data_IF_652000478595
#
_entry.id   IF_652000478595
#
_cell.length_a   1.000
_cell.length_b   1.000
_cell.length_c   1.000
_cell.angle_alpha   90.00
_cell.angle_beta   90.00
_cell.angle_gamma   90.00
#
_symmetry.space_group_name_H-M   'P 1'
#
loop_
_entity.id
_entity.type
_entity.pdbx_description
1 polymer ?
#
# COMPACT_ATOMS: atom_id res chain seq x y z
N UNK A 1 -9.45 12.69 -31.44
CA UNK A 1 -8.02 12.73 -31.82
C UNK A 1 -7.75 11.43 -31.89
N UNK A 2 -6.97 10.65 -32.83
CA UNK A 2 -6.40 9.23 -32.52
C UNK A 2 -5.20 9.36 -32.68
N UNK A 3 -4.05 8.54 -32.22
CA UNK A 3 -2.94 8.71 -31.88
C UNK A 3 -2.22 9.54 -33.22
N UNK A 4 -2.38 8.91 -34.17
CA UNK A 4 -2.28 9.21 -35.68
C UNK A 4 -1.97 10.69 -35.65
N UNK A 5 -3.15 11.47 -35.43
CA UNK A 5 -4.20 12.65 -35.62
C UNK A 5 -3.02 13.06 -34.73
N UNK A 6 -2.59 13.45 -33.76
CA UNK A 6 -1.83 13.93 -32.44
C UNK A 6 -0.66 14.10 -33.33
N UNK A 7 0.48 12.43 -33.37
CA UNK A 7 1.61 12.34 -34.00
C UNK A 7 1.78 13.25 -35.15
N UNK A 8 0.70 13.42 -35.83
CA UNK A 8 0.47 14.33 -37.61
C UNK A 8 1.11 15.88 -36.99
N UNK A 9 -0.06 16.14 -35.79
CA UNK A 9 0.22 17.64 -35.68
C UNK A 9 1.26 18.02 -35.43
N UNK A 10 1.52 17.22 -34.00
CA UNK A 10 3.21 17.18 -33.75
C UNK A 10 4.36 17.09 -34.25
N UNK A 11 4.53 16.96 -36.05
CA UNK A 11 5.24 16.61 -37.02
C UNK A 11 4.80 18.23 -38.15
N UNK A 12 3.71 18.51 -37.94
CA UNK A 12 3.40 20.11 -38.57
C UNK A 12 4.10 20.85 -37.43
N UNK A 13 3.54 21.03 -35.91
CA UNK A 13 4.32 21.62 -34.97
C UNK A 13 6.00 21.63 -34.95
N UNK A 14 6.52 20.67 -35.54
CA UNK A 14 7.88 20.61 -35.45
C UNK A 14 8.22 19.81 -34.31
N UNK A 15 7.34 19.65 -33.38
CA UNK A 15 7.75 19.03 -31.80
C UNK A 15 7.67 17.46 -31.91
N UNK A 16 7.45 16.73 -33.12
CA UNK A 16 7.51 15.18 -33.00
C UNK A 16 9.01 14.72 -32.83
N UNK A 17 9.96 15.23 -32.88
CA UNK A 17 11.65 14.16 -33.18
C UNK A 17 11.88 14.59 -31.19
N UNK A 18 11.27 15.90 -31.01
CA UNK A 18 11.57 16.16 -29.07
C UNK A 18 11.14 15.14 -28.48
N UNK A 19 9.53 14.68 -28.61
CA UNK A 19 8.68 13.96 -28.24
C UNK A 19 9.54 12.58 -28.14
N UNK A 20 9.67 12.26 -29.42
CA UNK A 20 10.35 10.92 -29.09
C UNK A 20 11.69 10.51 -28.44
N UNK A 21 12.20 11.90 -29.17
CA UNK A 21 13.94 11.74 -28.04
C UNK A 21 13.50 11.40 -26.34
N UNK A 22 12.28 12.22 -26.05
CA UNK A 22 12.24 12.17 -24.52
C UNK A 22 11.43 10.88 -24.20
N UNK A 23 10.51 10.62 -24.70
CA UNK A 23 9.96 9.07 -24.21
C UNK A 23 10.80 8.32 -24.54
N UNK A 24 11.52 7.77 -25.36
CA UNK A 24 13.15 6.99 -25.41
C UNK A 24 13.63 7.42 -24.16
N UNK A 25 14.16 8.68 -23.43
CA UNK A 25 14.97 8.97 -22.49
C UNK A 25 14.10 8.20 -21.33
N UNK A 26 12.65 8.25 -21.61
CA UNK A 26 12.32 8.19 -19.68
C UNK A 26 11.99 6.69 -19.99
N UNK A 27 11.83 6.16 -21.28
CA UNK A 27 12.00 4.40 -21.57
C UNK A 27 13.35 3.98 -20.89
N UNK A 28 14.34 4.15 -21.77
CA UNK A 28 16.10 4.17 -21.33
C UNK A 28 16.10 4.02 -19.51
N UNK A 29 15.38 5.16 -18.77
CA UNK A 29 15.69 5.64 -17.29
C UNK A 29 14.36 4.05 -16.52
N UNK A 30 13.62 3.87 -17.52
CA UNK A 30 12.60 3.01 -16.78
C UNK A 30 12.99 1.93 -16.92
N UNK A 31 13.78 1.17 -17.62
CA UNK A 31 14.62 -0.15 -18.24
C UNK A 31 15.85 -0.30 -17.03
N UNK A 32 16.81 1.03 -16.97
CA UNK A 32 17.38 0.47 -15.53
C UNK A 32 16.84 0.64 -14.39
N UNK A 33 16.06 1.25 -14.16
CA UNK A 33 15.03 1.42 -12.37
C UNK A 33 14.83 0.00 -12.40
N UNK A 34 14.11 -1.26 -13.82
CA UNK A 34 13.83 -2.18 -13.77
C UNK A 34 14.77 -3.11 -13.69
N UNK A 35 15.59 -2.58 -14.03
CA UNK A 35 17.19 -3.77 -14.21
C UNK A 35 17.18 -3.65 -12.79
N UNK A 36 17.64 -3.04 -11.95
CA UNK A 36 18.19 -2.37 -10.51
C UNK A 36 17.07 -2.92 -9.24
N UNK A 37 15.47 -3.10 -9.31
CA UNK A 37 14.83 -3.52 -9.46
C UNK A 37 14.90 -5.15 -8.96
N UNK A 38 15.20 -5.45 -10.11
CA UNK A 38 15.06 -7.08 -10.08
C UNK A 38 16.74 -7.77 -9.54
N UNK A 39 17.35 -6.70 -9.87
CA UNK A 39 18.67 -7.15 -9.34
C UNK A 39 18.73 -7.76 -7.49
N UNK A 40 18.32 -6.34 -7.44
CA UNK A 40 18.08 -5.92 -5.76
C UNK A 40 16.62 -6.92 -5.31
N UNK A 41 15.88 -7.46 -5.84
CA UNK A 41 14.74 -8.82 -5.49
C UNK A 41 15.19 -9.92 -5.31
N UNK A 42 16.02 -10.45 -5.72
CA UNK A 42 16.60 -11.75 -5.76
C UNK A 42 16.89 -12.27 -4.56
N UNK A 43 17.31 -11.81 -3.45
CA UNK A 43 16.91 -12.63 -2.10
C UNK A 43 15.53 -12.44 -1.88
N UNK A 44 14.68 -11.83 -2.26
CA UNK A 44 13.07 -11.58 -1.76
C UNK A 44 12.34 -13.01 -2.21
N UNK A 45 13.13 -13.30 -3.87
CA UNK A 45 12.02 -14.17 -4.47
C UNK A 45 12.74 -15.55 -4.37
N UNK A 46 14.32 -15.45 -4.07
CA UNK A 46 14.97 -17.12 -4.05
C UNK A 46 14.18 -17.47 -2.30
N UNK A 47 14.19 -16.89 -1.21
CA UNK A 47 13.56 -16.82 0.31
C UNK A 47 11.99 -17.34 -0.17
N UNK A 48 11.39 -16.23 -0.91
CA UNK A 48 9.95 -17.18 -1.52
C UNK A 48 9.65 -18.41 -2.18
N UNK A 49 10.69 -18.84 -3.01
CA UNK A 49 10.96 -19.94 -3.64
C UNK A 49 11.52 -21.19 -2.34
N UNK A 50 12.17 -20.74 -1.80
CA UNK A 50 12.54 -22.01 -0.70
C UNK A 50 11.17 -22.46 0.22
N UNK A 51 10.40 -21.43 0.21
CA UNK A 51 9.30 -21.50 1.09
C UNK A 51 7.57 -22.22 0.43
N UNK A 52 8.18 -22.59 -1.22
CA UNK A 52 7.37 -23.31 -1.73
C UNK A 52 6.39 -22.31 -2.88
N UNK A 53 6.78 -21.24 -2.63
CA UNK A 53 5.92 -19.67 -3.07
C UNK A 53 6.97 -19.34 -4.48
N UNK A 54 6.12 -20.16 -5.73
CA UNK A 54 6.58 -19.50 -7.23
C UNK A 54 5.99 -18.47 -7.72
N UNK A 55 7.11 -17.09 -7.56
CA UNK A 55 7.05 -16.28 -8.29
C UNK A 55 8.08 -15.95 -8.41
N UNK A 56 8.31 -14.77 -9.77
CA UNK A 56 9.56 -14.22 -10.67
C UNK A 56 9.17 -12.18 -9.65
N UNK A 57 8.36 -12.12 -8.81
CA UNK A 57 8.33 -10.80 -7.98
C UNK A 57 7.68 -11.02 -6.91
N UNK A 58 7.76 -9.96 -6.21
CA UNK A 58 6.18 -9.84 -5.24
C UNK A 58 4.95 -8.82 -5.91
N UNK A 59 5.05 -8.23 -6.83
CA UNK A 59 4.22 -8.27 -7.26
C UNK A 59 3.16 -9.21 -7.95
N UNK A 60 3.65 -10.47 -8.31
CA UNK A 60 3.09 -11.59 -8.59
C UNK A 60 2.03 -11.85 -7.37
N UNK A 61 2.79 -11.29 -6.04
CA UNK A 61 2.07 -11.98 -5.06
C UNK A 61 0.97 -10.67 -4.88
N UNK A 62 1.25 -9.36 -4.99
CA UNK A 62 -0.05 -8.43 -5.43
C UNK A 62 -1.44 -8.27 -6.12
N UNK A 63 -0.80 -8.98 -8.04
CA UNK A 63 -1.93 -9.33 -8.69
C UNK A 63 -2.16 -10.62 -8.49
N UNK A 64 -2.27 -12.06 -7.55
CA UNK A 64 -2.76 -12.50 -7.65
C UNK A 64 -4.27 -12.87 -7.06
N UNK A 65 -5.03 -13.78 -7.19
CA UNK A 65 -5.83 -13.92 -6.67
C UNK A 65 -6.35 -15.01 -5.44
N UNK A 66 -4.87 -15.59 -5.60
CA UNK A 66 -4.46 -16.68 -4.89
C UNK A 66 -4.43 -16.43 -3.32
N UNK A 67 -5.02 -17.16 -2.44
CA UNK A 67 -3.56 -17.50 -0.93
C UNK A 67 -2.69 -17.37 -0.72
N UNK A 68 -1.80 -17.02 -0.21
CA UNK A 68 -0.50 -17.33 0.31
C UNK A 68 0.24 -16.93 1.28
N UNK A 69 -0.57 -17.89 2.26
CA UNK A 69 0.00 -17.75 3.77
C UNK A 69 1.27 -18.07 4.31
N UNK A 70 1.72 -18.40 3.32
CA UNK A 70 3.08 -19.74 3.40
C UNK A 70 4.29 -18.07 2.80
N UNK A 71 4.02 -17.21 2.43
CA UNK A 71 4.91 -15.71 1.82
C UNK A 71 4.78 -15.10 2.58
N UNK A 72 3.63 -15.57 3.78
CA UNK A 72 3.63 -14.03 5.15
C UNK A 72 4.89 -13.83 5.60
N UNK A 73 5.42 -14.97 6.36
CA UNK A 73 6.34 -14.91 7.43
C UNK A 73 7.84 -14.07 6.33
N UNK A 74 8.23 -14.82 5.26
CA UNK A 74 8.86 -13.83 4.48
C UNK A 74 9.11 -12.45 4.20
N UNK A 75 7.88 -12.35 3.84
CA UNK A 75 7.46 -10.92 3.59
C UNK A 75 7.75 -9.66 4.45
N UNK A 76 7.67 -10.72 5.70
CA UNK A 76 7.70 -9.85 6.90
C UNK A 76 9.15 -9.57 7.34
N UNK A 77 10.16 -10.74 7.06
CA UNK A 77 11.35 -10.64 7.55
C UNK A 77 12.35 -9.37 6.56
N UNK A 78 11.42 -9.44 5.15
CA UNK A 78 12.15 -8.43 3.81
C UNK A 78 11.93 -7.42 4.04
N UNK A 79 10.94 -6.90 4.50
CA UNK A 79 10.28 -5.61 4.60
C UNK A 79 11.37 -4.40 5.79
N UNK A 80 11.46 -5.12 6.69
CA UNK A 80 13.00 -4.12 7.10
C UNK A 80 14.23 -3.72 6.45
N UNK A 81 14.56 -5.12 5.36
CA UNK A 81 15.39 -4.99 4.81
C UNK A 81 15.87 -4.07 4.15
N UNK A 82 17.22 -3.05 3.57
CA UNK A 82 17.52 -1.76 2.62
C UNK A 82 16.96 -1.74 1.13
N UNK A 83 16.20 -2.34 0.81
CA UNK A 83 15.46 -2.60 -0.31
C UNK A 83 14.86 -1.06 -1.40
N UNK A 84 15.45 -1.02 -2.35
CA UNK A 84 14.33 0.00 -2.81
C UNK A 84 13.20 0.40 -2.77
N UNK A 85 12.80 1.67 -2.70
CA UNK A 85 11.49 1.83 -2.29
C UNK A 85 10.17 1.29 -2.87
N UNK A 86 10.44 0.75 -4.34
CA UNK A 86 9.38 0.17 -5.26
C UNK A 86 9.45 -1.36 -4.66
N UNK A 87 10.38 -1.99 -4.86
CA UNK A 87 10.37 -3.12 -3.95
C UNK A 87 9.59 -3.27 -2.21
N UNK A 88 10.38 -2.45 -1.36
CA UNK A 88 9.48 -2.34 -0.11
C UNK A 88 7.51 -2.51 -0.41
N UNK A 89 7.82 -1.14 -1.10
CA UNK A 89 6.27 -0.87 -1.96
C UNK A 89 5.46 -2.16 -1.88
N UNK A 90 6.04 -3.47 -3.23
CA UNK A 90 5.55 -4.23 -3.15
C UNK A 90 5.32 -5.68 -2.61
N UNK A 91 6.84 -5.39 -1.52
CA UNK A 91 6.03 -6.36 -0.15
C UNK A 91 5.21 -5.85 0.73
N UNK A 92 4.69 -4.56 0.96
CA UNK A 92 4.00 -4.04 1.77
C UNK A 92 2.65 -4.64 1.42
N UNK A 93 2.39 -3.86 -0.12
CA UNK A 93 1.39 -4.32 -0.86
C UNK A 93 0.59 -5.40 -0.37
N UNK A 94 1.85 -6.80 -0.93
CA UNK A 94 1.65 -7.80 -0.44
C UNK A 94 1.40 -8.50 0.59
N UNK A 95 1.43 -8.19 1.88
CA UNK A 95 1.09 -7.95 3.00
C UNK A 95 -0.61 -7.66 2.96
N UNK A 96 -0.75 -6.17 2.27
CA UNK A 96 -1.91 -5.65 2.22
C UNK A 96 -2.96 -6.55 1.93
N UNK A 97 -2.55 -7.57 0.94
CA UNK A 97 -3.70 -7.94 0.11
C UNK A 97 -4.86 -8.88 0.60
N UNK A 98 -5.92 -8.75 0.43
CA UNK A 98 -7.27 -9.16 0.95
C UNK A 98 -7.41 -10.75 0.61
N UNK A 99 -6.16 -11.74 1.11
CA UNK A 99 -6.67 -13.14 1.28
C UNK A 99 -7.57 -13.49 2.70
N UNK A 100 -8.35 -14.86 2.92
CA UNK A 100 -8.73 -14.60 3.94
C UNK A 100 -7.32 -15.54 4.92
N UNK A 101 -6.85 -15.28 4.67
CA UNK A 101 -5.33 -16.34 4.98
C UNK A 101 -4.27 -15.14 4.87
N UNK A 102 -4.40 -14.18 3.79
CA UNK A 102 -2.72 -13.75 4.31
C UNK A 102 -2.26 -12.87 5.50
N UNK A 103 -3.26 -12.30 6.29
CA UNK A 103 -3.21 -11.63 7.82
C UNK A 103 -4.12 -12.22 8.23
N UNK A 104 -3.77 -13.39 9.37
CA UNK A 104 -3.85 -13.68 10.74
C UNK A 104 -3.38 -12.66 11.35
N UNK A 105 -2.91 -11.32 10.82
CA UNK A 105 -2.32 -10.89 11.78
C UNK A 105 -2.84 -9.61 12.80
N UNK A 106 -4.49 -9.57 12.91
CA UNK A 106 -5.15 -9.14 13.29
C UNK A 106 -4.86 -9.76 15.12
N UNK A 107 -4.18 -11.28 14.87
CA UNK A 107 -3.88 -12.11 16.21
C UNK A 107 -1.92 -12.03 16.13
N UNK A 108 -1.54 -11.79 15.10
CA UNK A 108 -0.54 -12.09 15.20
C UNK A 108 0.67 -10.22 15.49
N UNK A 109 0.78 -10.08 16.68
CA UNK A 109 1.15 -9.12 17.12
C UNK A 109 2.44 -8.49 16.64
N UNK A 110 3.62 -9.94 16.43
CA UNK A 110 4.88 -9.60 15.49
C UNK A 110 4.56 -8.97 14.50
N UNK A 111 3.87 -9.48 13.73
CA UNK A 111 3.44 -8.63 12.31
C UNK A 111 3.16 -7.43 12.15
N UNK A 112 2.15 -7.15 13.50
CA UNK A 112 2.24 -5.60 13.81
C UNK A 112 3.46 -4.66 13.77
N UNK A 113 3.85 -4.99 14.55
CA UNK A 113 5.14 -4.51 15.57
C UNK A 113 6.43 -4.38 14.79
N UNK A 114 6.22 -4.86 13.68
CA UNK A 114 7.25 -4.93 12.33
C UNK A 114 6.55 -4.07 11.21
N UNK A 115 5.12 -4.10 11.04
CA UNK A 115 4.67 -3.05 10.25
C UNK A 115 4.92 -1.51 11.12
N UNK A 116 4.49 -1.19 12.07
CA UNK A 116 4.51 0.05 12.87
C UNK A 116 5.72 0.75 12.60
N UNK A 117 6.53 -0.47 13.27
CA UNK A 117 8.70 0.13 13.08
C UNK A 117 8.83 0.56 11.45
N UNK A 118 8.61 -0.19 10.50
CA UNK A 118 8.70 0.04 9.30
C UNK A 118 7.64 1.97 8.79
N UNK A 119 6.53 1.72 9.12
CA UNK A 119 5.82 2.94 8.69
C UNK A 119 6.51 3.89 9.43
N UNK A 120 6.58 4.31 10.71
CA UNK A 120 7.14 5.18 11.21
C UNK A 120 8.55 5.19 10.76
N UNK A 121 9.38 4.69 10.35
CA UNK A 121 10.53 4.69 9.88
C UNK A 121 10.83 5.72 8.48
N UNK A 122 9.54 5.12 7.60
CA UNK A 122 9.76 5.72 6.28
C UNK A 122 9.22 7.68 6.37
N UNK A 123 10.06 7.85 5.36
CA UNK A 123 10.10 8.86 5.30
C UNK A 123 9.59 9.46 4.47
N UNK A 124 8.73 8.48 3.16
CA UNK A 124 7.88 9.13 2.22
C UNK A 124 6.59 9.76 2.15
N UNK A 125 6.70 11.46 2.15
CA UNK A 125 5.39 11.94 2.32
C UNK A 125 3.96 11.55 1.27
N UNK A 126 4.50 11.00 0.31
CA UNK A 126 3.18 10.68 -0.58
C UNK A 126 2.53 9.02 -0.66
N UNK A 127 1.51 9.07 -0.62
CA UNK A 127 -0.08 8.35 -0.62
C UNK A 127 0.23 7.09 -1.96
N UNK A 128 1.51 7.10 -2.37
CA UNK A 128 1.44 6.34 -3.92
C UNK A 128 2.74 5.38 -3.65
N UNK A 129 3.84 5.14 -2.31
CA UNK A 129 4.84 4.22 -2.54
C UNK A 129 4.73 3.54 -0.83
N UNK A 130 5.85 3.25 -0.80
CA UNK A 130 6.45 2.03 0.42
C UNK A 130 5.27 2.49 1.48
N UNK A 131 5.02 3.82 2.08
CA UNK A 131 4.81 4.22 2.96
C UNK A 131 3.60 3.74 3.27
N UNK A 132 2.80 4.37 2.15
CA UNK A 132 1.53 4.25 1.63
C UNK A 132 0.79 2.21 1.85
N UNK A 133 1.82 1.94 1.15
CA UNK A 133 1.63 0.19 1.19
C UNK A 133 1.74 -0.49 2.46
N UNK A 134 2.44 -0.11 3.35
CA UNK A 134 2.47 -0.17 4.78
C UNK A 134 1.08 0.51 5.87
N UNK A 135 0.89 1.44 5.46
CA UNK A 135 -0.60 1.87 6.08
C UNK A 135 -1.87 0.98 5.54
N UNK A 136 -1.54 0.62 4.15
CA UNK A 136 -2.69 -0.34 3.88
C UNK A 136 -2.58 -1.83 4.62
N UNK A 137 -1.40 -2.42 4.67
CA UNK A 137 -1.23 -3.80 5.30
C UNK A 137 -1.43 -3.86 7.12
N UNK A 138 -0.98 -2.55 7.80
CA UNK A 138 -1.49 -2.16 9.28
C UNK A 138 -3.15 -1.97 9.14
N UNK A 139 -3.37 -1.15 8.21
CA UNK A 139 -5.37 -1.36 7.84
C UNK A 139 -5.54 -2.85 8.07
N UNK A 140 -4.99 -3.59 7.15
CA UNK A 140 -5.70 -5.14 7.14
C UNK A 140 -5.51 -6.19 8.57
N UNK A 141 -4.27 -5.75 9.26
CA UNK A 141 -3.77 -6.50 10.21
C UNK A 141 -4.82 -5.44 11.67
N UNK A 142 -4.96 -4.54 11.35
CA UNK A 142 -5.35 -3.69 12.49
C UNK A 142 -7.00 -4.27 13.11
N UNK A 143 -6.94 -4.36 14.09
CA UNK A 143 -8.15 -5.35 15.23
C UNK A 143 -8.41 -4.12 16.65
N UNK A 144 -9.59 -4.53 17.00
CA UNK A 144 -9.95 -3.95 18.62
C UNK A 144 -8.56 -4.24 19.89
N UNK A 145 -7.84 -4.99 19.57
CA UNK A 145 -6.45 -5.41 20.42
C UNK A 145 -5.49 -4.49 20.46
N UNK A 146 -5.44 -3.59 19.09
CA UNK A 146 -4.39 -2.63 18.95
C UNK A 146 -4.97 -1.17 18.36
N UNK A 147 -6.00 -1.02 19.06
CA UNK A 147 -6.94 0.45 18.37
C UNK A 147 -6.33 1.16 19.13
N UNK A 148 -5.73 1.46 20.31
CA UNK A 148 -4.97 2.72 21.27
C UNK A 148 -3.72 2.77 20.16
N UNK A 149 -2.90 1.93 19.71
CA UNK A 149 -1.89 2.67 18.33
C UNK A 149 -2.18 2.86 17.59
N UNK A 150 -3.37 2.59 16.74
CA UNK A 150 -3.89 2.87 15.76
C UNK A 150 -3.96 4.46 16.05
N UNK A 151 -5.23 4.84 17.21
CA UNK A 151 -5.39 5.99 17.35
C UNK A 151 -3.78 6.64 17.84
N UNK A 152 -2.79 6.59 18.36
CA UNK A 152 -2.18 7.02 18.02
C UNK A 152 -1.25 7.32 16.58
N UNK A 153 -1.22 6.61 16.08
CA UNK A 153 -0.40 6.90 14.61
C UNK A 153 -1.65 7.78 13.50
N UNK A 154 -2.73 7.76 13.84
CA UNK A 154 -3.90 8.81 13.18
C UNK A 154 -3.43 10.03 13.83
N UNK A 155 -3.26 10.25 15.02
CA UNK A 155 -2.71 11.45 15.55
C UNK A 155 -1.65 12.33 15.32
N UNK A 156 -0.80 11.35 15.01
CA UNK A 156 0.67 11.74 14.65
C UNK A 156 0.70 12.33 12.67
N UNK A 157 0.67 13.86 13.12
CA UNK A 157 0.65 14.63 11.39
C UNK A 157 1.53 14.59 10.49
N UNK A 158 2.50 14.44 11.00
CA UNK A 158 4.00 14.07 10.39
C UNK A 158 3.95 12.72 9.01
N UNK A 159 2.76 12.15 9.38
CA UNK A 159 2.24 11.04 8.53
C UNK A 159 1.49 11.08 7.35
N UNK A 160 0.43 12.51 7.41
CA UNK A 160 0.00 12.85 6.40
C UNK A 160 -1.22 12.30 5.97
N UNK A 161 -1.21 11.80 4.22
CA UNK A 161 -2.52 11.15 4.14
C UNK A 161 -2.26 9.53 4.39
N UNK A 162 -0.90 9.39 4.31
CA UNK A 162 -0.86 7.83 4.45
C UNK A 162 -1.30 7.45 6.26
N UNK A 163 -2.32 8.10 6.69
CA UNK A 163 -2.86 7.32 7.80
C UNK A 163 -4.56 7.40 7.59
N UNK A 164 -4.88 7.59 6.24
CA UNK A 164 -6.08 7.26 5.82
C UNK A 164 -6.57 5.55 5.41
N UNK A 165 -5.79 5.23 5.52
CA UNK A 165 -6.29 3.17 5.18
C UNK A 165 -6.25 2.61 6.19
N UNK A 166 -5.77 3.64 7.70
CA UNK A 166 -6.16 3.44 9.72
C UNK A 166 -7.29 3.24 9.43
N UNK A 167 -8.18 4.44 9.05
CA UNK A 167 -9.48 4.61 9.17
C UNK A 167 -10.60 3.75 9.32
N UNK A 168 -10.00 2.45 8.06
CA UNK A 168 -10.58 1.19 7.89
C UNK A 168 -10.70 0.43 9.09
N UNK A 169 -9.39 0.69 10.23
CA UNK A 169 -9.49 -0.39 11.53
C UNK A 169 -10.63 0.49 12.24
N UNK A 170 -10.31 2.09 12.59
CA UNK A 170 -11.54 2.70 13.43
C UNK A 170 -12.78 1.94 12.58
N UNK A 171 -13.38 2.12 11.49
CA UNK A 171 -14.34 1.99 11.19
C UNK A 171 -14.92 0.51 11.15
N UNK A 172 -14.08 -0.63 11.19
CA UNK A 172 -14.55 -1.73 11.99
C UNK A 172 -14.73 -2.06 13.35
N UNK A 173 -13.89 -1.60 13.79
CA UNK A 173 -14.05 -1.77 15.54
C UNK A 173 -15.31 -1.96 15.95
N UNK A 174 -15.17 -2.33 17.37
CA UNK A 174 -16.36 -2.29 18.07
C UNK A 174 -16.45 -1.85 19.57
N UNK A 175 -15.70 -0.67 19.47
CA UNK A 175 -14.82 -0.02 20.50
C UNK A 175 -15.25 1.28 20.40
N UNK A 176 -16.04 2.18 21.48
CA UNK A 176 -16.76 3.02 21.08
C UNK A 176 -16.25 4.54 20.80
N UNK A 177 -15.02 4.08 21.75
CA UNK A 177 -14.03 5.70 21.24
C UNK A 177 -13.40 5.78 19.66
N UNK A 178 -13.52 4.48 18.98
CA UNK A 178 -12.81 4.37 18.00
C UNK A 178 -13.68 5.08 16.90
N UNK A 179 -15.12 4.79 17.06
CA UNK A 179 -16.35 5.21 16.40
C UNK A 179 -17.04 6.79 16.68
N UNK A 180 -16.41 7.32 17.99
CA UNK A 180 -16.18 8.52 17.85
C UNK A 180 -15.16 9.23 17.38
N UNK A 181 -13.96 9.01 17.39
CA UNK A 181 -13.09 9.66 16.60
C UNK A 181 -12.85 9.49 15.24
N UNK A 182 -13.89 8.59 14.85
CA UNK A 182 -14.06 8.54 13.15
C UNK A 182 -15.49 9.72 12.35
N UNK A 183 -15.97 9.49 14.05
CA UNK A 183 -16.76 10.96 13.41
C UNK A 183 -16.47 12.29 13.31
N UNK A 184 -15.36 12.54 14.33
CA UNK A 184 -14.49 14.31 14.80
C UNK A 184 -13.37 14.15 13.67
N UNK A 185 -12.96 13.01 13.02
CA UNK A 185 -11.99 12.87 11.73
C UNK A 185 -13.20 13.48 10.91
N UNK A 186 -14.43 13.58 10.34
CA UNK A 186 -15.00 13.73 9.33
C UNK A 186 -14.73 15.12 8.60
N UNK A 187 -14.22 15.75 9.56
CA UNK A 187 -14.07 17.69 9.11
C UNK A 187 -12.26 17.91 9.17
N UNK A 188 -11.89 16.62 9.08
CA UNK A 188 -9.96 16.38 9.22
C UNK A 188 -9.65 16.95 7.99
N UNK A 189 -8.78 18.39 7.54
CA UNK A 189 -8.35 18.75 6.08
C UNK A 189 -7.99 17.31 5.12
N UNK A 190 -7.15 16.34 5.58
CA UNK A 190 -6.76 15.59 5.34
C UNK A 190 -7.13 13.93 5.31
N UNK A 191 -7.85 13.58 6.14
CA UNK A 191 -8.92 12.72 6.80
C UNK A 191 -10.15 12.76 6.39
N UNK A 192 -10.82 13.52 6.18
CA UNK A 192 -11.99 13.97 6.40
C UNK A 192 -12.61 13.61 5.01
N UNK A 193 -12.12 13.47 3.95
CA UNK A 193 -12.87 12.90 3.09
C UNK A 193 -13.08 11.12 2.97
N UNK A 194 -11.65 10.51 3.81
CA UNK A 194 -12.22 9.06 3.64
C UNK A 194 -12.91 8.79 4.62
N UNK A 195 -12.25 9.75 5.70
CA UNK A 195 -13.94 9.46 7.21
C UNK A 195 -14.78 9.08 6.60
N UNK A 196 -15.67 10.44 5.86
CA UNK A 196 -17.07 10.47 5.39
C UNK A 196 -17.54 9.48 4.59
N UNK A 197 -16.89 8.71 3.79
CA UNK A 197 -16.67 7.49 2.75
C UNK A 197 -17.18 6.83 3.69
N UNK A 198 -15.92 6.39 4.59
CA UNK A 198 -16.00 4.72 5.36
C UNK A 198 -17.83 5.14 6.59
N UNK A 199 -18.11 6.18 6.98
CA UNK A 199 -19.30 6.57 7.60
C UNK A 199 -20.50 6.87 6.88
N UNK A 200 -20.05 6.69 5.22
CA UNK A 200 -21.42 6.48 4.41
C UNK A 200 -21.69 4.97 4.01
N UNK A 201 -20.36 3.70 3.88
CA UNK A 201 -20.51 2.65 3.62
C UNK A 201 -20.81 2.22 4.76
N UNK A 202 -20.73 2.61 6.02
CA UNK A 202 -21.55 1.55 7.30
C UNK A 202 -22.89 1.89 7.38
N UNK A 203 -23.22 3.21 7.31
CA UNK A 203 -24.62 3.47 6.68
C UNK A 203 -25.26 2.61 5.84
N UNK A 204 -25.05 2.55 5.02
CA UNK A 204 -25.51 1.45 3.99
C UNK A 204 -26.03 -0.13 4.11
N UNK A 205 -24.29 -0.49 4.64
CA UNK A 205 -24.32 -1.66 5.44
C UNK A 205 -25.50 -1.85 6.61
N UNK A 206 -25.81 -1.18 7.42
CA UNK A 206 -26.68 -1.04 8.35
C UNK A 206 -28.38 -1.16 7.39
N UNK A 207 -28.65 -0.34 6.66
CA UNK A 207 -29.63 -0.38 6.13
C UNK A 207 -30.16 -1.18 4.69
N UNK A 208 -29.36 -2.54 4.46
CA UNK A 208 -29.45 -3.46 4.00
C UNK A 208 -29.57 -4.75 4.98
N UNK A 209 -29.36 -4.53 6.26
CA UNK A 209 -29.57 -5.74 7.17
C UNK A 209 -30.90 -5.51 7.58
N UNK A 210 -31.49 -4.40 7.88
CA UNK A 210 -33.12 -4.51 8.33
C UNK A 210 -34.15 -4.28 7.09
#
# INVERSE_FOLDING_TARGET
MTLAEHDALLKEEGRYDAMVEEQERRERERQERAREWRKARVPLVADLRAFGVEVESEWDLVNTTKPYPDAVPVLLRHLPKGYPDRVREGIARALAARGPRALAAGRDRHAWDVLVVEFQKSKDPTALGAKWGMACALSVAGDDSVIEEVIELLSEERHGENRVPLLDVLARSQVEEAHRLLKNLADDPQLGQGAKELLKKKKRRRGRKN
#
